data_IF_208639131434
#
_entry.id   IF_208639131434
#
_cell.length_a   1.000
_cell.length_b   1.000
_cell.length_c   1.000
_cell.angle_alpha   90.00
_cell.angle_beta   90.00
_cell.angle_gamma   90.00
#
_symmetry.space_group_name_H-M   'P 1'
#
loop_
_entity.id
_entity.type
_entity.pdbx_description
1 polymer ?
#
# COMPACT_ATOMS: atom_id res chain seq x y z
N UNK A 1 -9.68 2.87 71.73
CA UNK A 1 -9.20 2.23 70.77
C UNK A 1 -7.97 2.00 70.83
N UNK A 2 -8.07 0.38 70.54
CA UNK A 2 -6.82 -0.15 71.06
C UNK A 2 -5.68 0.01 70.14
N UNK A 3 -4.15 0.48 70.62
CA UNK A 3 -3.38 0.05 70.04
C UNK A 3 -2.69 -1.21 69.94
N UNK A 4 -3.08 -1.61 70.43
CA UNK A 4 -2.69 -3.10 70.24
C UNK A 4 -3.22 -4.37 69.24
N UNK A 5 -4.24 -3.34 68.44
CA UNK A 5 -4.39 -4.41 67.10
C UNK A 5 -4.04 -3.90 66.20
N UNK A 6 -2.83 -2.93 66.13
CA UNK A 6 -2.24 -2.93 64.80
C UNK A 6 -1.12 -3.35 64.66
N UNK A 7 -0.43 -3.94 65.49
CA UNK A 7 0.81 -4.68 65.40
C UNK A 7 0.69 -5.69 65.02
N UNK A 8 -0.44 -6.91 64.92
CA UNK A 8 -0.15 -8.37 64.25
C UNK A 8 -0.96 -8.23 62.74
N UNK A 9 -0.72 -7.18 61.89
CA UNK A 9 -1.12 -6.68 60.80
C UNK A 9 0.37 -7.22 59.34
N UNK A 10 1.48 -6.58 60.56
CA UNK A 10 2.92 -6.23 59.87
C UNK A 10 3.51 -7.25 59.66
N UNK A 11 3.46 -8.48 60.33
CA UNK A 11 4.68 -9.89 60.12
C UNK A 11 4.37 -11.02 58.89
N UNK A 12 2.88 -10.56 58.55
CA UNK A 12 2.89 -11.39 56.97
C UNK A 12 3.01 -11.33 55.32
N UNK A 13 4.12 -10.52 55.20
CA UNK A 13 4.00 -9.66 53.62
C UNK A 13 5.56 -10.06 53.42
N UNK A 14 6.45 -11.23 53.65
CA UNK A 14 7.63 -11.36 53.71
C UNK A 14 8.02 -12.68 53.14
N UNK A 15 7.04 -13.02 52.95
CA UNK A 15 6.98 -14.50 51.73
C UNK A 15 6.53 -14.60 50.66
N UNK A 16 7.18 -14.35 49.53
CA UNK A 16 6.74 -15.04 48.28
C UNK A 16 6.77 -13.76 46.97
N UNK A 17 7.91 -13.17 47.27
CA UNK A 17 8.26 -12.32 45.94
C UNK A 17 9.29 -13.38 45.01
N UNK A 18 8.41 -14.66 44.04
CA UNK A 18 8.99 -15.45 43.12
C UNK A 18 8.52 -14.40 42.34
N UNK A 19 9.73 -13.89 42.06
CA UNK A 19 10.37 -13.10 40.47
C UNK A 19 10.14 -13.30 39.41
N UNK A 20 8.59 -13.98 39.25
CA UNK A 20 8.56 -14.37 37.57
C UNK A 20 9.14 -13.21 36.44
N UNK A 21 10.58 -13.44 36.30
CA UNK A 21 11.00 -12.96 35.25
C UNK A 21 10.54 -13.86 34.15
N UNK A 22 9.31 -12.95 33.44
CA UNK A 22 8.85 -13.46 31.98
C UNK A 22 9.91 -13.02 31.11
N UNK A 23 10.93 -13.81 30.95
CA UNK A 23 11.84 -13.61 30.25
C UNK A 23 10.79 -13.57 28.37
N UNK A 24 10.68 -12.45 28.26
CA UNK A 24 9.99 -11.94 27.12
C UNK A 24 11.40 -12.62 26.19
N UNK A 25 10.96 -13.56 25.51
CA UNK A 25 11.66 -13.93 24.16
C UNK A 25 11.25 -12.80 23.19
N UNK A 26 12.41 -12.13 23.48
CA UNK A 26 12.20 -10.99 22.33
C UNK A 26 13.45 -11.81 21.00
N UNK A 27 13.03 -12.68 20.66
CA UNK A 27 13.49 -12.94 19.65
C UNK A 27 12.91 -11.91 18.64
N UNK A 28 13.64 -11.39 17.38
CA UNK A 28 13.68 -10.83 16.36
C UNK A 28 12.23 -11.90 15.99
N UNK A 29 10.75 -11.74 15.75
CA UNK A 29 10.46 -11.71 14.75
C UNK A 29 10.83 -11.68 13.07
N UNK A 30 11.23 -12.89 12.39
CA UNK A 30 11.96 -12.64 11.01
C UNK A 30 10.84 -11.55 10.22
N UNK A 31 11.39 -10.55 9.72
CA UNK A 31 10.56 -9.73 9.18
C UNK A 31 9.76 -10.51 7.73
N UNK A 32 8.65 -10.22 7.37
CA UNK A 32 8.02 -10.61 6.29
C UNK A 32 9.14 -10.98 5.18
N UNK A 33 9.41 -11.88 4.67
CA UNK A 33 10.28 -12.15 3.52
C UNK A 33 9.83 -11.64 2.12
N UNK A 34 10.14 -10.03 2.05
CA UNK A 34 9.27 -9.92 0.56
C UNK A 34 10.21 -9.76 -0.39
N UNK A 35 11.20 -9.93 -0.04
CA UNK A 35 12.59 -10.41 -0.81
C UNK A 35 12.44 -10.98 -2.40
N UNK A 36 11.37 -12.12 -2.43
CA UNK A 36 10.88 -12.12 -4.35
C UNK A 36 9.95 -11.10 -4.60
N UNK A 37 8.96 -10.73 -3.74
CA UNK A 37 8.18 -9.48 -4.26
C UNK A 37 9.26 -8.36 -4.72
N UNK A 38 10.00 -7.93 -3.90
CA UNK A 38 11.23 -6.94 -4.07
C UNK A 38 12.10 -6.91 -5.67
N UNK A 39 12.53 -8.39 -5.33
CA UNK A 39 13.11 -8.61 -6.47
C UNK A 39 12.45 -8.58 -8.34
N UNK A 40 11.40 -8.72 -7.48
CA UNK A 40 10.75 -8.87 -9.30
C UNK A 40 10.13 -7.28 -9.93
N UNK A 41 10.45 -5.87 -8.42
CA UNK A 41 10.77 -4.72 -8.72
C UNK A 41 11.90 -4.21 -8.90
N UNK A 42 13.10 -4.98 -9.00
CA UNK A 42 14.33 -4.76 -9.44
C UNK A 42 14.78 -5.24 -10.54
N UNK A 43 14.26 -5.70 -11.46
CA UNK A 43 14.07 -5.51 -13.07
C UNK A 43 13.74 -4.62 -13.72
N UNK A 44 15.39 -3.74 -13.96
CA UNK A 44 15.40 -2.32 -14.41
C UNK A 44 14.56 -1.94 -15.79
N UNK A 45 13.73 -2.55 -16.32
CA UNK A 45 13.31 -2.61 -17.35
C UNK A 45 11.94 -2.30 -17.20
N UNK A 46 11.19 -2.22 -16.02
CA UNK A 46 9.51 -1.91 -15.83
C UNK A 46 9.78 -0.85 -15.13
N UNK A 47 9.36 0.00 -15.03
CA UNK A 47 8.75 1.49 -14.32
C UNK A 47 7.85 0.91 -12.98
N UNK A 48 9.00 0.82 -11.54
CA UNK A 48 8.16 0.46 -10.11
C UNK A 48 7.34 1.86 -9.78
N UNK A 49 7.04 1.77 -8.78
CA UNK A 49 6.17 2.79 -7.98
C UNK A 49 7.11 3.78 -7.41
N UNK A 50 8.08 2.84 -7.10
CA UNK A 50 9.27 3.45 -6.30
C UNK A 50 10.00 4.36 -6.64
N UNK A 51 10.51 4.67 -7.84
CA UNK A 51 10.90 5.38 -9.15
C UNK A 51 10.26 6.70 -9.31
N UNK A 52 8.65 6.74 -9.01
CA UNK A 52 7.67 7.62 -8.71
C UNK A 52 8.20 8.60 -7.55
N UNK A 53 8.92 7.89 -6.63
CA UNK A 53 8.89 9.20 -5.60
C UNK A 53 10.29 9.71 -5.52
N UNK A 54 10.59 9.85 -6.37
CA UNK A 54 12.03 10.81 -7.18
C UNK A 54 12.07 11.94 -7.59
N UNK A 55 10.57 11.97 -8.23
CA UNK A 55 9.59 12.89 -9.49
C UNK A 55 8.57 13.46 -8.55
N UNK A 56 8.34 14.43 -7.89
CA UNK A 56 7.22 14.94 -7.70
C UNK A 56 6.02 15.20 -8.24
N UNK A 57 6.84 15.51 -9.90
CA UNK A 57 5.51 15.86 -10.73
C UNK A 57 5.08 14.92 -11.45
N UNK A 58 5.87 13.97 -11.50
CA UNK A 58 5.21 12.27 -12.12
C UNK A 58 4.20 11.56 -10.61
N UNK A 59 4.71 11.90 -9.28
CA UNK A 59 3.42 11.66 -8.46
C UNK A 59 2.50 12.97 -8.69
N UNK A 60 2.10 13.92 -9.24
CA UNK A 60 1.05 14.66 -9.11
C UNK A 60 0.86 13.95 -10.15
N UNK A 61 0.98 13.75 -11.33
CA UNK A 61 0.53 13.23 -12.78
C UNK A 61 -0.43 11.82 -11.85
N UNK A 62 0.01 11.22 -11.51
CA UNK A 62 -0.63 9.78 -11.41
C UNK A 62 -1.64 9.99 -10.26
N UNK A 63 -1.47 10.96 -9.55
CA UNK A 63 -2.64 11.46 -8.48
C UNK A 63 -3.31 11.96 -9.41
N UNK A 64 -3.29 12.71 -10.56
CA UNK A 64 -4.80 13.42 -11.22
C UNK A 64 -5.38 12.22 -11.91
N UNK A 65 -4.37 11.69 -12.67
CA UNK A 65 -4.92 10.76 -13.25
C UNK A 65 -5.88 9.46 -12.59
N UNK A 66 -5.34 9.32 -11.43
CA UNK A 66 -6.09 8.72 -10.48
C UNK A 66 -7.55 8.88 -9.65
N UNK A 67 -7.84 10.79 -9.63
CA UNK A 67 -8.67 11.11 -9.69
C UNK A 67 -9.53 11.09 -10.25
N UNK A 68 -9.35 11.34 -11.35
CA UNK A 68 -10.57 11.26 -12.61
C UNK A 68 -10.94 10.11 -12.34
N UNK A 69 -9.73 8.88 -12.72
CA UNK A 69 -10.27 7.66 -13.09
C UNK A 69 -11.60 7.22 -11.64
N UNK A 70 -11.17 7.69 -10.61
CA UNK A 70 -12.42 7.17 -9.18
C UNK A 70 -13.20 7.96 -9.44
N UNK A 71 -13.53 9.06 -9.60
CA UNK A 71 -14.62 10.30 -9.94
C UNK A 71 -15.61 9.54 -10.89
N UNK A 72 -15.18 8.79 -11.91
CA UNK A 72 -16.14 8.02 -12.83
C UNK A 72 -16.55 6.95 -12.64
N UNK A 73 -17.90 7.31 -11.98
CA UNK A 73 -19.00 5.68 -11.63
C UNK A 73 -19.36 4.92 -12.62
N UNK A 74 -18.86 5.42 -13.52
CA UNK A 74 -19.43 4.45 -15.05
C UNK A 74 -18.31 3.47 -14.87
N UNK A 75 -17.10 3.33 -14.55
CA UNK A 75 -15.82 2.40 -14.44
C UNK A 75 -16.20 1.38 -13.32
N UNK A 76 -15.89 -0.21 -13.49
CA UNK A 76 -16.40 -1.03 -12.70
C UNK A 76 -15.21 -1.24 -11.56
N UNK A 77 -14.94 -1.97 -10.62
CA UNK A 77 -14.04 -1.63 -10.06
C UNK A 77 -12.51 -2.34 -10.24
N UNK A 78 -12.43 -2.62 -11.17
CA UNK A 78 -11.45 -3.47 -11.98
C UNK A 78 -10.59 -1.82 -12.24
N UNK A 79 -11.16 -1.15 -13.35
CA UNK A 79 -10.62 -0.11 -14.14
C UNK A 79 -10.30 0.89 -12.81
N UNK A 80 -10.97 0.94 -11.72
CA UNK A 80 -10.94 1.64 -10.52
C UNK A 80 -9.64 1.33 -9.81
N UNK A 81 -9.10 -0.08 -9.83
CA UNK A 81 -7.68 -0.76 -9.41
C UNK A 81 -6.55 -0.58 -10.57
N UNK A 82 -6.71 -0.20 -11.73
CA UNK A 82 -5.60 -0.20 -12.64
C UNK A 82 -4.46 0.66 -12.00
N UNK A 83 -3.54 0.22 -12.46
CA UNK A 83 -2.42 0.69 -11.68
C UNK A 83 -1.60 2.24 -12.68
N UNK A 84 -0.98 3.04 -12.27
CA UNK A 84 -1.06 4.05 -12.86
C UNK A 84 0.29 4.44 -12.54
N UNK A 85 1.41 4.04 -13.90
CA UNK A 85 2.75 4.47 -13.50
C UNK A 85 3.23 6.26 -14.06
N UNK A 86 3.63 6.47 -13.25
CA UNK A 86 4.07 8.01 -13.87
C UNK A 86 6.19 7.86 -14.16
N UNK A 87 6.51 8.37 -14.86
CA UNK A 87 8.35 8.19 -15.02
C UNK A 87 8.48 9.45 -15.83
N UNK A 88 9.03 10.35 -15.74
CA UNK A 88 9.50 10.98 -16.84
C UNK A 88 8.59 11.77 -17.26
N UNK A 89 7.48 12.50 -17.04
CA UNK A 89 6.44 12.97 -17.53
C UNK A 89 5.39 11.46 -18.32
N UNK A 90 5.82 10.75 -18.43
CA UNK A 90 5.37 9.50 -19.66
C UNK A 90 4.61 8.80 -18.67
N UNK A 91 2.99 7.88 -19.01
CA UNK A 91 1.99 7.46 -18.00
C UNK A 91 2.04 6.08 -18.39
N UNK A 92 2.36 5.32 -17.75
CA UNK A 92 2.22 3.37 -18.42
C UNK A 92 0.61 3.26 -17.68
N UNK A 93 -0.04 2.47 -17.76
CA UNK A 93 -1.73 1.87 -17.45
C UNK A 93 -1.37 0.54 -17.58
N UNK A 94 -1.35 -0.16 -16.62
CA UNK A 94 -1.76 -1.61 -15.98
C UNK A 94 -2.91 -2.25 -15.41
N UNK A 95 -3.15 -3.39 -15.90
CA UNK A 95 -4.37 -3.94 -15.32
C UNK A 95 -5.65 -4.58 -15.71
N UNK A 96 -6.23 -5.36 -15.53
CA UNK A 96 -7.86 -5.49 -16.12
C UNK A 96 -8.77 -4.70 -16.08
N UNK A 97 -9.33 -4.29 -17.18
CA UNK A 97 -10.99 -4.02 -17.04
C UNK A 97 -11.31 -4.98 -17.90
N UNK A 98 -13.12 -4.11 -17.37
CA UNK A 98 -14.15 -5.21 -18.35
C UNK A 98 -14.44 -4.96 -19.61
N UNK A 99 -13.94 -3.96 -20.65
CA UNK A 99 -14.68 -3.65 -21.33
C UNK A 99 -13.56 -2.72 -22.59
N UNK A 100 -13.36 -3.01 -23.71
CA UNK A 100 -13.05 -1.56 -24.56
C UNK A 100 -13.79 -0.37 -24.25
N UNK A 101 -14.55 -0.30 -23.54
CA UNK A 101 -14.92 1.46 -23.66
C UNK A 101 -14.31 1.76 -22.26
N UNK A 102 -13.89 0.72 -21.26
CA UNK A 102 -13.51 1.07 -20.01
C UNK A 102 -11.98 1.39 -20.47
N UNK A 103 -11.41 0.53 -21.07
CA UNK A 103 -9.89 1.05 -21.47
C UNK A 103 -9.86 2.03 -21.95
N UNK A 104 -10.46 2.17 -23.27
CA UNK A 104 -10.37 4.19 -24.15
C UNK A 104 -10.37 4.85 -22.77
N UNK A 105 -11.54 4.68 -21.94
CA UNK A 105 -12.09 5.84 -20.70
C UNK A 105 -10.67 6.02 -19.57
N UNK A 106 -10.17 5.55 -19.31
CA UNK A 106 -8.53 5.59 -18.46
C UNK A 106 -7.62 6.02 -19.39
N UNK A 107 -7.65 5.76 -20.94
CA UNK A 107 -6.77 5.91 -21.39
C UNK A 107 -6.73 7.72 -22.45
N UNK A 108 -8.32 8.06 -22.57
CA UNK A 108 -8.44 9.28 -22.51
C UNK A 108 -7.78 10.36 -21.19
N UNK A 109 -8.33 10.05 -19.67
CA UNK A 109 -8.16 10.23 -18.68
C UNK A 109 -6.73 10.72 -18.41
N UNK A 110 -5.67 9.48 -19.07
CA UNK A 110 -4.26 9.55 -18.67
C UNK A 110 -4.36 11.28 -19.72
N UNK A 111 -4.89 10.87 -21.34
CA UNK A 111 -3.62 11.28 -22.53
C UNK A 111 -4.36 13.11 -21.87
N UNK A 112 -5.35 13.23 -21.27
CA UNK A 112 -6.06 14.73 -20.61
C UNK A 112 -5.00 15.65 -19.96
N UNK A 113 -4.40 14.69 -19.23
CA UNK A 113 -2.84 15.20 -18.13
C UNK A 113 -1.89 15.32 -18.95
N UNK A 114 -1.25 14.17 -19.47
CA UNK A 114 -0.11 14.25 -19.89
C UNK A 114 0.07 14.19 -21.54
N UNK A 115 -1.21 14.05 -22.72
CA UNK A 115 -0.95 14.41 -23.57
C UNK A 115 -0.90 12.25 -24.46
N UNK A 116 -1.76 12.41 -25.45
CA UNK A 116 -1.81 11.07 -25.93
C UNK A 116 -0.50 10.26 -26.40
N UNK A 117 0.34 11.06 -26.44
CA UNK A 117 1.81 10.53 -27.46
C UNK A 117 2.65 10.01 -26.12
N UNK A 118 2.42 10.51 -24.64
CA UNK A 118 2.53 10.15 -23.25
C UNK A 118 2.15 9.26 -22.85
N UNK A 119 1.71 8.43 -23.53
CA UNK A 119 0.45 7.25 -22.93
C UNK A 119 0.62 5.96 -23.21
N UNK A 120 1.33 4.77 -22.76
CA UNK A 120 1.10 3.27 -22.84
C UNK A 120 0.21 2.95 -22.10
N UNK A 121 -0.56 1.91 -22.91
CA UNK A 121 -1.48 1.59 -22.53
C UNK A 121 -1.05 -0.63 -22.31
N UNK A 122 -1.14 -0.57 -21.44
CA UNK A 122 -0.66 -2.06 -20.85
C UNK A 122 -2.40 -2.84 -20.07
N UNK A 123 -3.25 -2.12 -20.39
CA UNK A 123 -4.71 -2.48 -19.95
C UNK A 123 -5.03 -4.21 -20.56
N UNK A 124 -5.42 -4.62 -19.59
CA UNK A 124 -6.07 -6.37 -20.29
C UNK A 124 -7.45 -6.40 -20.92
N UNK A 125 -8.36 -6.27 -21.32
CA UNK A 125 -9.73 -6.31 -21.35
C UNK A 125 -10.17 -8.18 -20.71
N UNK A 126 -10.52 -7.96 -19.46
CA UNK A 126 -11.20 -9.26 -19.46
C UNK A 126 -12.52 -8.81 -19.06
N UNK A 127 -13.80 -10.08 -19.87
CA UNK A 127 -14.88 -9.63 -19.58
C UNK A 127 -15.11 -10.40 -18.55
N UNK A 128 -16.07 -9.68 -18.02
CA UNK A 128 -17.09 -10.48 -16.46
C UNK A 128 -18.24 -11.08 -17.07
N UNK A 129 -17.83 -12.38 -17.27
CA UNK A 129 -19.04 -13.88 -17.30
C UNK A 129 -19.98 -13.58 -16.15
#
# INVERSE_FOLDING_TARGET
MNIALRLALLTCLLAGMATLTSAQDNSPQPAPDNTKTNQRDKDKTEPTADQQKENPSDRDIAQQIRKSVMKDKSLSTYAHNVKIIAQNGLVTLKGPVTSDDEKKAIETKAAAVVGQDKVTSELEVKPTN
#
